data_IF_352815688038
#
_entry.id   IF_352815688038
#
_cell.length_a   1.000
_cell.length_b   1.000
_cell.length_c   1.000
_cell.angle_alpha   90.00
_cell.angle_beta   90.00
_cell.angle_gamma   90.00
#
_symmetry.space_group_name_H-M   'P 1'
#
loop_
_entity.id
_entity.type
_entity.pdbx_description
1 polymer ?
#
# COMPACT_ATOMS: atom_id res chain seq x y z
N UNK A 1 -16.09 4.48 2.94
CA UNK A 1 -15.11 3.81 3.89
C UNK A 1 -15.28 2.01 4.17
N UNK A 2 -14.52 1.03 3.90
CA UNK A 2 -14.89 0.10 4.72
C UNK A 2 -14.72 -0.59 5.78
N UNK A 3 -14.89 -0.73 7.24
CA UNK A 3 -14.04 -0.81 8.04
C UNK A 3 -13.62 -2.22 8.58
N UNK A 4 -13.38 -2.99 8.92
CA UNK A 4 -12.82 -4.28 9.62
C UNK A 4 -12.19 -4.61 10.79
N UNK A 5 -12.89 -5.65 11.65
CA UNK A 5 -12.31 -5.80 12.67
C UNK A 5 -10.90 -6.28 12.94
N UNK A 6 -10.69 -6.90 12.23
CA UNK A 6 -9.05 -7.31 11.93
C UNK A 6 -8.46 -6.73 11.02
N UNK A 7 -6.65 -6.71 10.76
CA UNK A 7 -6.40 -6.31 9.58
C UNK A 7 -6.83 -7.63 8.51
N UNK A 8 -7.12 -6.80 7.17
CA UNK A 8 -7.53 -7.16 6.13
C UNK A 8 -7.09 -6.97 4.73
N UNK A 9 -6.45 -7.55 3.92
CA UNK A 9 -5.74 -7.61 2.64
C UNK A 9 -6.87 -7.41 1.34
N UNK A 10 -7.06 -6.78 1.03
CA UNK A 10 -7.53 -6.42 -0.55
C UNK A 10 -6.76 -6.96 -1.27
N UNK A 11 -7.35 -8.43 -1.88
CA UNK A 11 -6.25 -9.31 -3.03
C UNK A 11 -7.70 -9.09 -4.57
N UNK A 12 -9.12 -8.75 -4.14
CA UNK A 12 -9.89 -8.47 -4.90
C UNK A 12 -11.22 -7.98 -4.93
N UNK A 13 -11.99 -8.23 -5.24
CA UNK A 13 -13.42 -7.06 -5.21
C UNK A 13 -14.13 -8.22 -4.33
N UNK A 14 -13.75 -9.19 -3.54
CA UNK A 14 -14.92 -10.08 -2.46
C UNK A 14 -15.19 -9.45 -1.52
N UNK A 15 -14.67 -8.15 -1.12
CA UNK A 15 -14.67 -7.34 0.11
C UNK A 15 -15.71 -6.66 -0.16
N UNK A 16 -16.08 -6.24 -1.20
CA UNK A 16 -17.26 -4.94 -1.87
C UNK A 16 -18.51 -5.60 -1.64
N UNK A 17 -18.78 -6.69 -2.27
CA UNK A 17 -20.54 -7.66 -2.40
C UNK A 17 -20.85 -8.12 -0.63
N UNK A 18 -19.70 -8.04 -0.10
CA UNK A 18 -19.44 -8.93 1.29
C UNK A 18 -20.53 -7.61 2.28
N UNK A 19 -20.17 -6.02 1.79
CA UNK A 19 -20.47 -4.83 2.56
C UNK A 19 -21.65 -4.27 1.62
N UNK A 20 -22.63 -5.46 0.61
CA UNK A 20 -23.65 -4.76 -0.37
C UNK A 20 -23.16 -3.93 -1.46
N UNK A 21 -21.71 -2.94 -1.76
CA UNK A 21 -21.37 -2.74 -2.92
C UNK A 21 -20.65 -3.50 -3.71
N UNK A 22 -21.05 -2.45 -4.99
CA UNK A 22 -20.38 -3.51 -6.15
C UNK A 22 -19.70 -2.37 -7.03
N UNK A 23 -18.48 -3.36 -7.44
CA UNK A 23 -17.18 -2.24 -8.20
C UNK A 23 -17.74 -1.48 -9.59
N UNK A 24 -18.32 -1.61 -9.91
CA UNK A 24 -18.88 -0.77 -11.47
C UNK A 24 -19.73 -0.14 -10.87
N UNK A 25 -19.99 0.21 -9.71
CA UNK A 25 -20.99 1.36 -9.05
C UNK A 25 -19.31 2.78 -8.24
N UNK A 26 -18.32 2.03 -8.48
CA UNK A 26 -17.56 3.19 -7.99
C UNK A 26 -16.29 3.90 -9.24
N UNK A 27 -16.53 5.09 -8.95
CA UNK A 27 -15.31 5.53 -9.64
C UNK A 27 -14.15 5.59 -9.07
N UNK A 28 -14.14 5.34 -8.20
CA UNK A 28 -12.25 5.35 -7.49
C UNK A 28 -12.17 4.89 -5.89
N UNK A 29 -11.24 4.08 -6.27
CA UNK A 29 -11.13 3.05 -5.02
C UNK A 29 -9.48 3.12 -4.70
N UNK A 30 -9.45 3.64 -3.08
CA UNK A 30 -8.12 4.01 -2.46
C UNK A 30 -7.87 2.53 -1.63
N UNK A 31 -6.83 1.58 -2.24
CA UNK A 31 -6.46 0.61 -1.51
C UNK A 31 -4.90 1.19 -0.89
N UNK A 32 -4.37 0.38 0.30
CA UNK A 32 -3.73 0.55 1.33
C UNK A 32 -2.80 -0.83 0.46
N UNK A 33 -2.04 -1.00 -0.46
CA UNK A 33 -1.07 -2.12 -0.34
C UNK A 33 -0.29 -1.37 -1.81
N UNK A 34 1.01 -1.96 -1.89
CA UNK A 34 2.06 -2.39 -3.24
C UNK A 34 1.59 -2.94 -4.43
N UNK A 35 1.79 -4.35 -3.78
CA UNK A 35 1.71 -5.29 -5.11
C UNK A 35 0.42 -5.69 -4.82
N UNK A 36 0.20 -7.06 -3.99
CA UNK A 36 -0.68 -8.16 -4.15
C UNK A 36 -1.91 -7.34 -4.70
N UNK A 37 -2.94 -6.22 -4.25
CA UNK A 37 -4.20 -6.08 -5.12
C UNK A 37 -3.98 -6.19 -6.76
N UNK A 38 -2.55 -5.64 -7.01
CA UNK A 38 -2.30 -5.89 -8.76
C UNK A 38 -2.80 -7.49 -9.41
N UNK A 39 -2.88 -8.33 -8.54
CA UNK A 39 -2.81 -9.40 -9.60
C UNK A 39 -4.80 -9.36 -9.82
N UNK A 40 -5.69 -8.67 -9.43
CA UNK A 40 -6.85 -8.29 -9.61
C UNK A 40 -7.20 -7.19 -10.05
N UNK A 41 -6.91 -5.77 -9.88
CA UNK A 41 -6.95 -4.70 -10.10
C UNK A 41 -6.10 -4.42 -11.23
N UNK A 42 -5.70 -5.28 -11.93
CA UNK A 42 -4.61 -4.31 -13.02
C UNK A 42 -5.81 -5.08 -14.39
N UNK A 43 -6.68 -6.06 -14.00
CA UNK A 43 -7.60 -6.43 -15.23
C UNK A 43 -9.13 -5.65 -15.21
N UNK A 44 -9.71 -4.93 -13.80
CA UNK A 44 -10.74 -4.58 -13.89
C UNK A 44 -10.48 -3.02 -13.71
N UNK A 45 -9.18 -2.18 -13.47
CA UNK A 45 -9.20 -1.11 -13.17
C UNK A 45 -8.82 -0.08 -14.54
N UNK A 46 -9.37 0.79 -14.85
CA UNK A 46 -9.45 1.53 -16.40
C UNK A 46 -7.89 2.18 -15.98
N UNK A 47 -7.31 2.88 -14.69
CA UNK A 47 -5.57 3.05 -14.57
C UNK A 47 -5.58 2.56 -12.83
N UNK A 48 -4.21 2.33 -12.90
CA UNK A 48 -3.52 2.62 -11.28
C UNK A 48 -3.01 3.65 -11.03
N UNK A 49 -3.57 4.03 -10.54
CA UNK A 49 -2.30 5.53 -9.60
C UNK A 49 -1.70 5.30 -8.68
N UNK A 50 0.21 5.02 -8.58
CA UNK A 50 0.51 5.12 -7.05
C UNK A 50 0.61 6.25 -6.73
N UNK A 51 0.39 6.15 -5.56
CA UNK A 51 0.34 7.07 -4.60
C UNK A 51 1.10 7.45 -3.42
N UNK A 52 2.24 7.74 -3.31
CA UNK A 52 3.45 8.04 -1.93
C UNK A 52 2.82 9.01 -0.72
N UNK A 53 1.37 8.06 0.01
CA UNK A 53 0.90 8.89 1.14
C UNK A 53 1.66 8.30 2.17
N UNK A 54 1.32 9.39 2.89
CA UNK A 54 2.23 9.24 4.42
C UNK A 54 2.26 7.99 5.50
N UNK A 55 3.28 7.32 6.05
CA UNK A 55 2.28 6.51 6.60
C UNK A 55 3.92 5.86 7.46
N UNK A 56 3.54 4.75 7.93
CA UNK A 56 4.31 3.51 8.85
C UNK A 56 5.57 2.76 7.49
N UNK A 57 4.97 3.04 6.66
CA UNK A 57 6.19 2.11 5.55
C UNK A 57 6.33 2.97 4.00
N UNK A 58 6.72 3.83 4.54
CA UNK A 58 7.41 5.02 3.47
C UNK A 58 8.05 4.31 2.39
N UNK A 59 8.53 4.23 1.29
CA UNK A 59 9.44 4.09 0.04
C UNK A 59 10.35 4.40 0.49
N UNK A 60 11.08 5.95 0.87
CA UNK A 60 11.88 6.40 1.08
C UNK A 60 12.33 5.88 2.90
N UNK A 61 13.13 5.26 2.93
CA UNK A 61 13.76 5.10 3.97
C UNK A 61 14.36 6.42 4.88
N UNK A 62 15.35 7.05 4.48
CA UNK A 62 15.47 8.21 5.34
C UNK A 62 14.62 9.31 6.04
N UNK A 63 13.02 8.93 5.50
CA UNK A 63 12.06 9.32 6.12
C UNK A 63 11.75 8.84 7.98
N UNK A 64 12.82 7.80 8.18
CA UNK A 64 12.89 7.46 9.46
C UNK A 64 14.47 7.56 10.10
N UNK A 65 13.76 7.48 11.81
CA UNK A 65 15.43 7.27 12.68
C UNK A 65 15.95 6.56 13.17
N UNK A 66 16.42 5.52 12.64
CA UNK A 66 16.60 3.71 13.03
C UNK A 66 17.73 4.29 13.99
N UNK A 67 17.53 3.53 15.18
CA UNK A 67 18.53 3.19 16.55
C UNK A 67 19.78 2.28 16.47
N UNK A 68 19.32 1.35 15.84
CA UNK A 68 20.37 -0.43 15.61
C UNK A 68 20.29 -0.86 14.31
N UNK A 69 21.00 0.30 13.30
CA UNK A 69 20.91 -0.13 11.51
C UNK A 69 22.52 -0.30 11.67
N UNK A 70 22.71 -1.31 10.90
CA UNK A 70 24.27 -1.75 10.43
C UNK A 70 25.00 -0.59 9.71
N UNK A 71 26.32 -0.63 9.71
CA UNK A 71 26.85 0.65 9.06
C UNK A 71 26.43 0.92 7.49
N UNK A 72 26.71 -0.45 6.96
CA UNK A 72 26.79 -0.80 5.76
C UNK A 72 25.25 -1.03 4.60
N UNK A 73 24.42 -0.83 5.52
CA UNK A 73 23.13 -0.72 4.74
C UNK A 73 22.61 0.48 3.98
N UNK A 74 22.68 0.41 2.51
CA UNK A 74 22.03 0.72 1.72
C UNK A 74 20.73 0.88 1.88
N UNK A 75 20.32 2.78 1.40
CA UNK A 75 20.58 3.76 1.40
C UNK A 75 20.92 4.39 2.83
N UNK A 76 20.33 3.68 4.22
CA UNK A 76 20.56 4.53 5.40
C UNK A 76 21.20 4.42 6.38
N UNK A 77 22.39 3.56 6.11
CA UNK A 77 23.64 3.11 6.45
C UNK A 77 24.73 4.41 6.92
N UNK A 78 25.11 4.28 8.00
CA UNK A 78 26.55 5.57 8.09
C UNK A 78 27.25 5.60 6.80
N UNK A 79 27.77 4.96 6.26
CA UNK A 79 28.68 4.41 5.01
C UNK A 79 27.96 5.31 4.01
N UNK A 80 26.57 5.49 3.46
CA UNK A 80 26.33 5.92 2.60
C UNK A 80 25.30 7.60 2.71
N UNK A 81 25.56 7.70 4.27
CA UNK A 81 24.95 9.13 4.59
C UNK A 81 26.35 10.11 4.16
N UNK A 82 26.33 11.29 3.25
CA UNK A 82 26.80 12.27 2.88
C UNK A 82 27.24 13.66 4.31
#
# INVERSE_FOLDING_TARGET
IIITPTLHQVLDDAIFPAVGLSLDRLDIIAIKSRVHFRAFYNDVAGAIIEVDAPGLGPADLTQHRYRNLPKDIYPIGEKWRK
#
